data_IF_200774012363
#
_entry.id   IF_200774012363
#
_cell.length_a   1.000
_cell.length_b   1.000
_cell.length_c   1.000
_cell.angle_alpha   90.00
_cell.angle_beta   90.00
_cell.angle_gamma   90.00
#
_symmetry.space_group_name_H-M   'P 1'
#
loop_
_entity.id
_entity.type
_entity.pdbx_description
1 polymer ?
#
# COMPACT_ATOMS: atom_id res chain seq x y z
N UNK A 1 -14.11 -11.18 -5.60
CA UNK A 1 -15.14 -10.66 -7.21
C UNK A 1 -15.84 -11.50 -7.44
N UNK A 2 -14.98 -12.33 -8.20
CA UNK A 2 -15.62 -13.33 -8.76
C UNK A 2 -16.61 -14.22 -8.03
N UNK A 3 -16.38 -15.05 -6.86
CA UNK A 3 -17.16 -15.51 -5.64
C UNK A 3 -18.80 -14.68 -5.49
N UNK A 4 -18.58 -13.30 -4.99
CA UNK A 4 -19.64 -12.78 -4.81
C UNK A 4 -20.60 -12.99 -5.75
N UNK A 5 -20.29 -12.97 -7.28
CA UNK A 5 -21.10 -12.57 -8.25
C UNK A 5 -21.60 -14.08 -8.73
N UNK A 6 -21.15 -14.94 -8.47
CA UNK A 6 -21.26 -16.95 -8.80
C UNK A 6 -23.13 -17.14 -7.62
N UNK A 7 -22.53 -16.50 -6.65
CA UNK A 7 -23.87 -16.69 -5.83
C UNK A 7 -24.62 -15.69 -5.02
N UNK A 8 -24.89 -14.83 -5.99
CA UNK A 8 -25.90 -13.89 -6.06
C UNK A 8 -27.02 -14.56 -6.72
N UNK A 9 -28.14 -14.45 -6.48
CA UNK A 9 -29.39 -14.85 -7.34
C UNK A 9 -29.82 -13.23 -7.54
N UNK A 10 -29.77 -13.23 -9.42
CA UNK A 10 -29.93 -12.18 -9.50
C UNK A 10 -31.61 -11.80 -10.02
N UNK A 11 -32.62 -12.55 -9.74
CA UNK A 11 -33.71 -12.58 -10.21
C UNK A 11 -34.27 -11.48 -8.85
N UNK A 12 -34.08 -11.38 -7.77
CA UNK A 12 -33.53 -10.53 -6.72
C UNK A 12 -33.97 -9.06 -7.08
N UNK A 13 -33.29 -8.56 -8.36
CA UNK A 13 -33.31 -7.57 -9.26
C UNK A 13 -34.32 -7.30 -9.98
N UNK A 14 -35.27 -7.85 -10.25
CA UNK A 14 -36.04 -8.05 -11.28
C UNK A 14 -37.20 -7.11 -10.52
N UNK A 15 -37.15 -5.70 -11.89
CA UNK A 15 -37.85 -4.47 -11.50
C UNK A 15 -38.49 -4.24 -12.45
N UNK A 16 -39.71 -3.47 -13.04
CA UNK A 16 -40.28 -3.09 -14.02
C UNK A 16 -39.73 -1.84 -14.43
N UNK A 17 -39.16 -0.93 -13.39
CA UNK A 17 -38.62 0.22 -13.54
C UNK A 17 -37.37 0.07 -14.33
N UNK A 18 -36.52 0.54 -14.82
CA UNK A 18 -35.15 0.60 -15.53
C UNK A 18 -34.28 1.17 -14.42
N UNK A 19 -34.65 2.29 -14.31
CA UNK A 19 -33.62 3.57 -13.25
C UNK A 19 -33.48 2.40 -11.99
N UNK A 20 -34.56 2.25 -11.46
CA UNK A 20 -34.92 1.45 -9.88
C UNK A 20 -33.56 -0.07 -10.07
N UNK A 21 -34.09 -0.47 -11.53
CA UNK A 21 -33.01 -1.76 -11.54
C UNK A 21 -31.88 -1.34 -11.62
N UNK A 22 -31.33 -0.84 -12.40
CA UNK A 22 -30.28 -0.54 -12.49
C UNK A 22 -29.37 0.57 -11.37
N UNK A 23 -29.63 1.05 -10.51
CA UNK A 23 -29.46 1.93 -9.49
C UNK A 23 -29.37 0.23 -8.34
N UNK A 24 -30.33 -0.12 -8.23
CA UNK A 24 -30.19 -1.08 -7.14
C UNK A 24 -28.91 -2.25 -7.64
N UNK A 25 -28.89 -2.80 -8.87
CA UNK A 25 -27.31 -3.58 -9.28
C UNK A 25 -25.97 -2.80 -8.52
N UNK A 26 -26.20 -1.86 -9.36
CA UNK A 26 -25.21 -0.79 -9.13
C UNK A 26 -24.65 -0.58 -7.91
N UNK A 27 -25.50 -0.57 -6.36
CA UNK A 27 -25.32 -0.55 -5.83
C UNK A 27 -24.85 -2.12 -4.54
N UNK A 28 -25.02 -3.41 -5.65
CA UNK A 28 -25.15 -4.21 -5.19
C UNK A 28 -23.94 -4.62 -5.27
N UNK A 29 -23.23 -3.95 -6.96
CA UNK A 29 -21.55 -4.18 -7.12
C UNK A 29 -21.28 -3.00 -6.27
N UNK A 30 -20.99 -2.68 -5.85
CA UNK A 30 -20.38 -1.27 -5.05
C UNK A 30 -20.03 -1.72 -3.61
N UNK A 31 -21.48 -2.52 -3.24
CA UNK A 31 -21.44 -3.62 -2.03
C UNK A 31 -20.35 -4.80 -2.21
N UNK A 32 -20.10 -5.20 -3.49
CA UNK A 32 -19.42 -6.54 -3.77
C UNK A 32 -17.72 -6.26 -3.73
N UNK A 33 -17.78 -4.74 -4.58
CA UNK A 33 -16.24 -4.45 -4.04
C UNK A 33 -15.67 -3.85 -3.20
N UNK A 34 -16.67 -3.26 -1.95
CA UNK A 34 -16.18 -2.97 -0.59
C UNK A 34 -16.32 -4.09 -0.25
N UNK A 35 -16.88 -5.14 -0.02
CA UNK A 35 -16.38 -6.50 0.43
C UNK A 35 -15.51 -6.99 0.31
N UNK A 36 -15.06 -7.38 -0.87
CA UNK A 36 -13.77 -7.78 -1.37
C UNK A 36 -12.29 -6.74 -1.07
N UNK A 37 -12.67 -5.84 -1.73
CA UNK A 37 -11.19 -4.90 -1.39
C UNK A 37 -11.08 -4.71 0.23
N UNK A 38 -10.39 -4.95 0.27
CA UNK A 38 -9.27 -4.77 1.82
C UNK A 38 -8.81 -2.95 1.49
N UNK A 39 -9.73 -2.41 2.53
CA UNK A 39 -8.71 -0.82 2.71
C UNK A 39 -7.76 -1.19 3.69
N UNK A 40 -6.43 -1.16 3.50
CA UNK A 40 -5.22 -0.92 3.99
C UNK A 40 -4.93 0.42 4.51
N UNK A 41 -5.40 0.85 5.89
CA UNK A 41 -4.95 2.55 6.26
C UNK A 41 -3.65 2.15 6.76
N UNK A 42 -2.72 3.19 6.47
CA UNK A 42 -1.28 3.41 6.40
C UNK A 42 -1.43 4.41 7.73
N UNK A 43 -1.54 4.26 8.56
CA UNK A 43 -0.82 5.68 9.92
C UNK A 43 0.32 5.89 9.90
N UNK A 44 0.06 7.26 9.07
CA UNK A 44 1.39 7.87 8.91
C UNK A 44 1.18 8.86 10.00
N UNK A 45 2.69 8.98 11.12
CA UNK A 45 2.48 9.74 12.22
C UNK A 45 3.47 11.49 11.52
N UNK A 46 2.86 12.43 12.03
CA UNK A 46 3.18 13.60 11.89
C UNK A 46 4.79 13.80 11.42
N UNK A 47 5.53 12.67 12.43
CA UNK A 47 6.77 13.11 12.67
C UNK A 47 7.56 12.14 12.08
N UNK A 48 6.73 11.02 11.25
CA UNK A 48 7.33 10.20 10.66
C UNK A 48 8.30 11.25 9.11
N UNK A 49 9.77 11.16 9.24
CA UNK A 49 10.07 11.24 8.25
C UNK A 49 9.73 10.96 6.60
N UNK A 50 9.33 11.72 5.57
CA UNK A 50 8.45 11.02 4.49
C UNK A 50 9.37 10.24 3.84
N UNK A 51 10.31 10.17 3.93
CA UNK A 51 11.89 9.27 3.10
C UNK A 51 12.19 7.97 3.58
N UNK A 52 11.12 8.03 5.45
CA UNK A 52 11.09 6.24 5.86
C UNK A 52 10.56 5.61 5.11
N UNK A 53 10.97 4.72 4.16
CA UNK A 53 10.00 4.09 3.05
C UNK A 53 10.23 2.24 3.83
N UNK A 54 9.79 1.48 3.63
CA UNK A 54 9.54 -0.02 3.82
C UNK A 54 10.89 -0.67 3.65
N UNK A 55 11.79 0.05 2.83
CA UNK A 55 12.96 -0.74 2.13
C UNK A 55 14.30 0.37 3.54
N UNK A 56 13.98 0.99 3.55
CA UNK A 56 15.01 1.87 5.14
C UNK A 56 14.22 1.19 6.09
N UNK A 57 13.54 0.87 6.25
CA UNK A 57 13.26 0.45 7.44
C UNK A 57 13.85 -1.33 7.43
N UNK A 58 14.00 -2.04 6.48
CA UNK A 58 14.60 -3.35 6.07
C UNK A 58 16.25 -3.34 6.32
N UNK A 59 17.01 -2.22 5.85
CA UNK A 59 18.27 -1.81 5.91
C UNK A 59 18.44 -1.57 7.21
N UNK A 60 17.53 -0.63 7.92
CA UNK A 60 17.76 -0.90 9.78
C UNK A 60 17.70 -1.81 10.15
N UNK A 61 16.84 -2.57 10.00
CA UNK A 61 17.21 -3.80 10.49
C UNK A 61 18.39 -4.79 10.09
N UNK A 62 18.61 -4.57 8.91
CA UNK A 62 19.68 -5.88 8.36
C UNK A 62 21.28 -5.05 9.19
N UNK A 63 21.28 -3.39 9.47
CA UNK A 63 22.08 -3.18 9.98
C UNK A 63 22.23 -3.40 11.43
N UNK A 64 21.13 -3.21 11.99
CA UNK A 64 20.94 -3.35 13.23
C UNK A 64 21.06 -5.09 13.61
N UNK A 65 20.78 -6.01 12.79
CA UNK A 65 21.20 -7.29 13.26
C UNK A 65 22.65 -7.38 12.57
N UNK A 66 23.18 -6.95 11.98
CA UNK A 66 24.39 -7.07 11.85
C UNK A 66 25.54 -6.52 12.95
N UNK A 67 25.20 -5.61 13.89
CA UNK A 67 25.65 -5.29 14.75
C UNK A 67 25.50 -6.13 16.28
N UNK A 68 24.29 -6.33 16.23
CA UNK A 68 24.03 -7.69 16.75
C UNK A 68 24.54 -9.09 17.08
N UNK A 69 25.02 -9.23 15.91
CA UNK A 69 25.65 -10.16 15.55
C UNK A 69 27.28 -10.46 16.01
N UNK A 70 27.75 -9.26 15.96
CA UNK A 70 29.05 -8.93 16.42
C UNK A 70 29.98 -9.08 14.71
N UNK A 71 29.58 -9.65 13.80
CA UNK A 71 30.08 -9.00 12.62
C UNK A 71 30.58 -8.12 11.53
N UNK A 72 31.59 -7.63 11.67
CA UNK A 72 32.10 -6.41 11.39
C UNK A 72 32.15 -6.31 10.37
N UNK A 73 31.99 -7.18 9.53
CA UNK A 73 32.02 -7.18 7.75
C UNK A 73 30.45 -6.75 7.16
N UNK A 74 29.86 -7.98 8.06
CA UNK A 74 28.20 -7.79 8.12
C UNK A 74 27.50 -6.65 7.81
N UNK A 75 27.97 -5.79 9.47
CA UNK A 75 27.74 -4.70 10.06
C UNK A 75 28.03 -3.40 8.80
N UNK A 76 29.31 -3.33 8.53
CA UNK A 76 29.78 -2.17 7.32
C UNK A 76 29.27 -2.43 6.25
N UNK A 77 28.89 -3.24 5.59
CA UNK A 77 27.99 -3.66 4.39
C UNK A 77 26.77 -2.95 4.38
N UNK A 78 26.05 -3.50 5.58
CA UNK A 78 25.06 -2.69 5.97
C UNK A 78 24.39 -1.37 6.46
N UNK A 79 25.65 -0.78 7.13
CA UNK A 79 25.98 0.25 7.24
C UNK A 79 26.05 1.46 5.34
N UNK A 80 26.66 0.92 5.27
CA UNK A 80 26.96 1.41 3.52
C UNK A 80 25.91 1.55 2.87
N UNK A 81 25.11 0.40 3.00
CA UNK A 81 24.01 -0.17 2.11
C UNK A 81 22.83 0.88 3.08
N UNK A 82 22.56 1.11 4.07
CA UNK A 82 21.74 1.71 5.00
C UNK A 82 22.24 3.45 4.49
N UNK A 83 23.28 4.10 4.29
CA UNK A 83 23.64 5.19 3.88
C UNK A 83 23.34 5.02 2.40
N UNK A 84 23.04 4.50 1.30
CA UNK A 84 23.12 4.74 0.20
C UNK A 84 21.40 4.84 -0.08
N UNK A 85 20.69 3.78 0.45
CA UNK A 85 19.00 3.79 0.40
C UNK A 85 18.81 4.68 1.31
N UNK A 86 18.76 5.36 2.29
CA UNK A 86 18.23 6.57 2.76
C UNK A 86 18.46 7.97 2.02
N UNK A 87 19.50 8.00 0.88
CA UNK A 87 20.32 9.01 0.10
C UNK A 87 19.03 8.83 -1.16
N UNK A 88 19.05 7.42 -1.65
CA UNK A 88 17.65 7.31 -2.90
C UNK A 88 16.29 7.81 -2.21
N UNK A 89 15.91 6.96 -0.92
CA UNK A 89 14.36 7.24 -0.60
C UNK A 89 13.92 8.88 -0.60
N UNK A 90 15.25 9.70 -0.11
CA UNK A 90 15.79 11.20 0.27
C UNK A 90 15.49 11.78 -1.15
N UNK A 91 15.68 11.28 -2.46
CA UNK A 91 16.09 11.89 -3.96
C UNK A 91 14.54 11.49 -4.11
N UNK A 92 14.03 10.27 -4.18
CA UNK A 92 12.96 9.95 -4.55
C UNK A 92 11.71 11.13 -4.10
N UNK A 93 11.54 10.64 -2.49
CA UNK A 93 10.52 12.15 -2.13
C UNK A 93 10.61 13.64 -2.49
N UNK A 94 11.92 14.05 -2.68
CA UNK A 94 11.99 15.02 -3.45
C UNK A 94 11.57 15.68 -4.51
N UNK A 95 11.89 14.31 -5.89
CA UNK A 95 11.13 14.07 -7.17
C UNK A 95 9.95 14.13 -6.97
N UNK A 96 9.29 13.53 -5.65
CA UNK A 96 7.38 13.27 -5.82
C UNK A 96 7.28 14.72 -4.97
N UNK A 97 7.52 15.45 -4.78
CA UNK A 97 7.18 16.90 -4.44
C UNK A 97 7.71 17.66 -5.08
N UNK A 98 8.44 17.74 -5.95
CA UNK A 98 8.80 18.73 -7.42
C UNK A 98 8.19 18.55 -7.99
N UNK A 99 7.45 16.96 -8.97
CA UNK A 99 6.76 16.42 -9.83
C UNK A 99 5.41 16.29 -9.17
N UNK A 100 4.64 16.96 -9.10
CA UNK A 100 3.27 16.30 -8.63
C UNK A 100 2.49 15.76 -9.73
N UNK A 101 2.62 16.00 -10.99
CA UNK A 101 1.85 15.66 -12.09
C UNK A 101 2.03 14.11 -12.57
N UNK A 102 2.69 13.15 -12.35
CA UNK A 102 2.85 11.65 -12.54
C UNK A 102 2.13 10.68 -11.77
N UNK A 103 1.07 10.91 -11.03
CA UNK A 103 0.08 10.02 -10.58
C UNK A 103 -1.06 9.93 -10.96
#
# INVERSE_FOLDING_TARGET
MQDCFQRTDWEVFDHQDLENHTSVVLDYIRFCTDNVTRDRCIRIYPNRKPWMTEEVQSLLTARNTGFRSGDKVLYSAAKANLKRGIREAKVAYRRKIEDPHQE
#
